data_IF_406749517735
#
_entry.id   IF_406749517735
#
_cell.length_a   1.000
_cell.length_b   1.000
_cell.length_c   1.000
_cell.angle_alpha   90.00
_cell.angle_beta   90.00
_cell.angle_gamma   90.00
#
_symmetry.space_group_name_H-M   'P 1'
#
loop_
_entity.id
_entity.type
_entity.pdbx_description
1 polymer ?
#
# COMPACT_ATOMS: atom_id res chain seq x y z
N UNK A 1 24.28 -16.20 -14.01
CA UNK A 1 24.38 -14.78 -13.38
C UNK A 1 22.61 -14.29 -13.04
N UNK A 2 22.33 -13.96 -14.88
CA UNK A 2 20.95 -13.44 -14.79
C UNK A 2 20.07 -14.02 -14.89
N UNK A 3 19.72 -15.08 -14.48
CA UNK A 3 18.61 -15.92 -13.67
C UNK A 3 18.14 -15.48 -12.24
N UNK A 4 19.16 -15.60 -11.51
CA UNK A 4 18.96 -15.20 -9.95
C UNK A 4 18.36 -13.91 -9.64
N UNK A 5 18.29 -13.17 -10.52
CA UNK A 5 18.00 -11.29 -10.33
C UNK A 5 16.49 -11.22 -10.59
N UNK A 6 16.29 -12.28 -11.66
CA UNK A 6 14.52 -12.27 -12.18
C UNK A 6 13.89 -13.13 -11.32
N UNK A 7 14.36 -13.54 -10.50
CA UNK A 7 13.43 -14.63 -9.34
C UNK A 7 13.59 -13.50 -8.52
N UNK A 8 14.48 -12.70 -7.73
CA UNK A 8 14.00 -12.11 -7.15
C UNK A 8 13.32 -10.81 -7.36
N UNK A 9 13.46 -10.31 -8.74
CA UNK A 9 12.81 -9.22 -8.71
C UNK A 9 10.82 -9.79 -9.08
N UNK A 10 10.76 -10.89 -9.64
CA UNK A 10 9.51 -11.56 -9.68
C UNK A 10 8.73 -11.66 -8.50
N UNK A 11 9.68 -11.99 -6.86
CA UNK A 11 9.16 -12.43 -5.38
C UNK A 11 8.96 -11.04 -5.19
N UNK A 12 9.69 -9.74 -5.71
CA UNK A 12 9.36 -8.80 -4.71
C UNK A 12 8.25 -7.86 -5.71
N UNK A 13 8.16 -7.42 -7.20
CA UNK A 13 6.66 -7.86 -7.26
C UNK A 13 5.73 -8.55 -6.75
N UNK A 14 5.74 -9.63 -7.09
CA UNK A 14 4.70 -10.39 -5.85
C UNK A 14 4.08 -9.81 -4.93
N UNK A 15 4.99 -9.88 -4.08
CA UNK A 15 5.11 -9.06 -2.80
C UNK A 15 4.24 -7.99 -2.48
N UNK A 16 4.88 -6.81 -3.65
CA UNK A 16 4.12 -5.49 -3.39
C UNK A 16 3.23 -5.41 -4.18
N UNK A 17 2.53 -6.32 -5.04
CA UNK A 17 0.93 -6.87 -5.28
C UNK A 17 0.46 -6.77 -4.20
N UNK A 18 0.59 -8.04 -3.30
CA UNK A 18 -0.19 -8.64 -2.26
C UNK A 18 0.06 -7.48 -1.05
N UNK A 19 0.72 -6.78 -1.08
CA UNK A 19 0.68 -5.76 -0.31
C UNK A 19 -0.34 -4.73 -1.12
N UNK A 20 -0.12 -4.36 -2.20
CA UNK A 20 -0.94 -3.10 -2.10
C UNK A 20 -2.28 -3.34 -2.31
N UNK A 21 -3.02 -5.31 -2.41
CA UNK A 21 -3.84 -5.70 -2.37
C UNK A 21 -4.48 -5.50 -1.09
N UNK A 22 -3.70 -6.12 -0.02
CA UNK A 22 -4.22 -6.03 1.31
C UNK A 22 -4.17 -4.73 1.67
N UNK A 23 -3.75 -3.53 1.48
CA UNK A 23 -4.22 -2.10 1.81
C UNK A 23 -5.49 -1.65 0.93
N UNK A 24 -5.32 -1.73 0.08
CA UNK A 24 -7.01 -1.59 -1.07
C UNK A 24 -8.10 -1.91 -0.04
N UNK A 25 -7.89 -3.59 0.10
CA UNK A 25 -8.93 -4.90 0.46
C UNK A 25 -9.35 -4.63 2.09
N UNK A 26 -8.09 -4.43 2.79
CA UNK A 26 -8.55 -4.20 4.48
C UNK A 26 -8.71 -2.94 5.19
N UNK A 27 -8.35 -2.14 4.01
CA UNK A 27 -9.17 -0.75 5.12
C UNK A 27 -9.73 -0.31 4.06
N UNK A 28 -10.21 -0.25 3.05
CA UNK A 28 -11.44 -0.05 1.80
C UNK A 28 -12.51 -0.97 2.12
N UNK A 29 -12.36 -1.82 2.65
CA UNK A 29 -13.82 -2.49 3.04
C UNK A 29 -13.66 -2.45 4.37
N UNK A 30 -12.87 -1.85 5.18
CA UNK A 30 -13.08 -2.28 6.74
C UNK A 30 -14.12 -1.33 7.35
N UNK A 31 -15.00 -2.09 8.14
CA UNK A 31 -16.29 -2.25 8.88
C UNK A 31 -15.33 -0.45 9.72
N UNK A 32 -15.45 -0.86 10.45
CA UNK A 32 -14.70 -0.08 11.56
C UNK A 32 -14.64 1.55 10.31
N UNK A 33 -15.16 2.76 10.92
CA UNK A 33 -15.68 3.98 10.23
C UNK A 33 -13.70 4.67 10.23
N UNK A 34 -13.35 4.54 11.35
CA UNK A 34 -12.01 5.03 11.84
C UNK A 34 -11.03 4.17 11.23
N UNK A 35 -10.39 3.22 10.52
CA UNK A 35 -9.94 2.52 9.63
C UNK A 35 -9.97 3.27 8.50
N UNK A 36 -11.09 2.89 7.95
CA UNK A 36 -11.30 4.21 6.66
C UNK A 36 -10.94 5.09 6.58
N UNK A 37 -11.78 6.01 7.30
CA UNK A 37 -11.22 7.30 7.76
C UNK A 37 -9.89 7.89 7.50
N UNK A 38 -9.04 7.06 8.27
CA UNK A 38 -7.34 7.08 8.51
C UNK A 38 -6.65 6.49 7.11
N UNK A 39 -7.07 6.03 5.78
CA UNK A 39 -6.50 5.82 4.76
C UNK A 39 -6.94 7.47 3.62
N UNK A 40 -7.86 7.50 4.07
CA UNK A 40 -8.72 8.78 3.59
C UNK A 40 -8.16 9.89 3.62
N UNK A 41 -7.45 10.55 5.09
CA UNK A 41 -7.08 11.10 6.05
C UNK A 41 -5.38 11.27 5.55
N UNK A 42 -4.85 10.56 4.11
CA UNK A 42 -3.22 11.26 3.83
C UNK A 42 -3.27 12.33 3.73
N UNK A 43 -4.11 13.06 3.13
CA UNK A 43 -4.41 14.76 2.96
C UNK A 43 -3.79 15.80 3.97
N UNK A 44 -3.90 15.25 5.44
CA UNK A 44 -3.36 15.40 6.47
C UNK A 44 -2.11 15.20 7.43
N UNK A 45 -2.29 13.77 7.02
CA UNK A 45 -1.06 13.16 7.12
C UNK A 45 0.53 13.67 6.43
N UNK A 46 0.28 13.58 4.72
CA UNK A 46 0.95 14.46 4.78
C UNK A 46 1.72 16.05 4.69
N UNK A 47 0.74 16.07 5.87
CA UNK A 47 1.27 17.66 5.85
C UNK A 47 2.17 18.71 4.86
N UNK A 48 1.56 18.39 3.69
CA UNK A 48 2.03 19.76 2.75
C UNK A 48 1.18 21.05 3.33
N UNK A 49 2.46 21.94 4.09
CA UNK A 49 2.26 22.90 4.21
C UNK A 49 1.57 23.98 2.68
N UNK A 50 0.25 24.48 2.86
CA UNK A 50 -0.16 25.39 1.10
C UNK A 50 0.29 26.79 1.67
N UNK A 51 1.75 27.22 2.29
CA UNK A 51 2.56 28.16 2.31
C UNK A 51 4.27 28.07 3.07
#
# INVERSE_FOLDING_TARGET
MLSKADSNVKTAALLAIMLGAMILFGVGFAQPAEIHNAAHDTRHALNFPCH
#
